data_IF_603159809660
#
_entry.id   IF_603159809660
#
_cell.length_a   1.000
_cell.length_b   1.000
_cell.length_c   1.000
_cell.angle_alpha   90.00
_cell.angle_beta   90.00
_cell.angle_gamma   90.00
#
_symmetry.space_group_name_H-M   'P 1'
#
loop_
_entity.id
_entity.type
_entity.pdbx_description
1 polymer ?
#
# COMPACT_ATOMS: atom_id res chain seq x y z
N UNK A 1 66.76 27.14 -46.13
CA UNK A 1 66.04 28.71 -46.21
C UNK A 1 66.59 29.91 -45.24
N UNK A 2 67.65 30.81 -45.09
CA UNK A 2 67.59 31.87 -44.68
C UNK A 2 66.52 32.62 -44.48
N UNK A 3 66.62 32.52 -42.64
CA UNK A 3 65.18 33.47 -42.24
C UNK A 3 66.20 35.15 -42.46
N UNK A 4 64.96 35.99 -41.68
CA UNK A 4 65.56 37.40 -41.80
C UNK A 4 65.97 38.37 -40.88
N UNK A 5 66.58 36.87 -40.14
CA UNK A 5 67.53 37.63 -38.88
C UNK A 5 69.17 36.46 -38.81
N UNK A 6 69.30 35.64 -40.19
CA UNK A 6 70.46 35.80 -40.44
C UNK A 6 70.81 33.83 -39.85
N UNK A 7 69.84 33.43 -39.32
CA UNK A 7 69.44 31.99 -38.76
C UNK A 7 68.78 31.41 -39.91
N UNK A 8 68.99 29.58 -40.08
CA UNK A 8 68.51 29.03 -40.92
C UNK A 8 67.09 28.45 -40.65
N UNK A 9 66.44 29.31 -41.15
CA UNK A 9 64.63 29.68 -40.46
C UNK A 9 64.03 27.88 -41.37
N UNK A 10 64.78 27.03 -41.74
CA UNK A 10 64.62 25.77 -42.42
C UNK A 10 65.81 24.56 -42.35
N UNK A 11 66.29 23.59 -41.82
CA UNK A 11 67.19 23.03 -41.94
C UNK A 11 66.49 21.65 -42.21
N UNK A 12 66.81 21.05 -42.79
CA UNK A 12 66.91 19.76 -43.23
C UNK A 12 67.87 18.92 -43.46
N UNK A 13 68.07 18.04 -42.82
CA UNK A 13 68.91 16.95 -42.51
C UNK A 13 68.64 15.76 -42.02
N UNK A 14 68.84 14.45 -42.05
CA UNK A 14 68.94 13.59 -41.53
C UNK A 14 67.74 12.58 -41.74
N UNK A 15 66.45 13.18 -42.53
CA UNK A 15 65.58 13.27 -42.73
C UNK A 15 64.20 14.00 -42.00
N UNK A 16 64.92 14.13 -41.23
CA UNK A 16 63.70 15.63 -40.23
C UNK A 16 63.74 16.72 -40.99
N UNK A 17 62.93 17.40 -40.73
CA UNK A 17 62.71 19.35 -40.72
C UNK A 17 62.90 19.80 -39.56
N UNK A 18 63.64 20.37 -39.20
CA UNK A 18 63.59 21.66 -38.31
C UNK A 18 63.24 23.11 -38.58
N UNK A 19 62.33 23.76 -38.24
CA UNK A 19 62.11 24.95 -38.14
C UNK A 19 62.12 26.01 -36.55
N UNK A 20 62.74 26.84 -36.72
CA UNK A 20 63.59 27.67 -35.58
C UNK A 20 62.37 28.35 -34.96
N UNK A 21 61.89 29.13 -35.47
CA UNK A 21 60.09 29.50 -35.21
C UNK A 21 58.65 28.97 -35.33
N UNK A 22 57.37 29.32 -35.74
CA UNK A 22 56.44 28.98 -35.72
C UNK A 22 56.57 28.55 -37.44
N UNK A 23 55.46 27.21 -37.17
CA UNK A 23 54.79 26.51 -38.42
C UNK A 23 53.40 26.51 -38.39
N UNK A 24 53.19 27.84 -39.91
CA UNK A 24 51.85 27.78 -39.96
C UNK A 24 51.68 27.31 -41.77
N UNK A 25 50.41 25.70 -41.54
CA UNK A 25 50.28 24.98 -42.31
C UNK A 25 48.80 25.18 -42.62
N UNK A 26 48.75 25.11 -44.29
CA UNK A 26 47.52 24.81 -44.03
C UNK A 26 46.35 23.61 -43.84
N UNK A 27 47.34 22.62 -44.05
CA UNK A 27 47.14 20.99 -43.48
C UNK A 27 48.30 20.53 -43.07
N UNK A 28 48.25 19.63 -41.70
CA UNK A 28 49.23 18.13 -41.76
C UNK A 28 48.45 17.10 -42.46
N UNK A 29 48.36 16.11 -43.18
CA UNK A 29 48.27 15.10 -43.94
C UNK A 29 48.79 13.90 -43.33
N UNK A 30 48.49 12.70 -42.36
CA UNK A 30 48.69 11.24 -42.46
C UNK A 30 48.18 11.17 -40.95
N UNK A 31 48.52 10.28 -40.00
CA UNK A 31 48.11 9.76 -39.25
C UNK A 31 48.47 10.72 -37.70
N UNK A 32 49.03 11.24 -37.96
CA UNK A 32 50.18 12.33 -36.99
C UNK A 32 50.22 12.22 -35.41
N UNK A 33 50.05 10.37 -35.79
CA UNK A 33 50.92 9.63 -34.14
C UNK A 33 52.40 10.22 -33.68
N UNK A 34 53.18 10.61 -34.58
CA UNK A 34 54.16 10.86 -34.50
C UNK A 34 54.16 12.28 -33.80
N UNK A 35 52.94 13.22 -33.47
CA UNK A 35 53.07 14.56 -33.07
C UNK A 35 52.95 15.11 -31.91
N UNK A 36 54.18 15.15 -30.87
CA UNK A 36 54.38 15.13 -29.29
C UNK A 36 54.29 16.50 -29.11
N UNK A 37 54.12 16.99 -27.85
CA UNK A 37 54.48 18.28 -27.36
C UNK A 37 52.92 19.10 -27.63
N UNK A 38 52.04 18.26 -28.16
CA UNK A 38 50.94 19.51 -28.30
C UNK A 38 49.79 19.14 -27.32
N UNK A 39 49.70 20.30 -26.45
CA UNK A 39 48.86 20.21 -24.93
C UNK A 39 47.23 20.24 -25.84
N UNK A 40 46.37 19.41 -25.18
CA UNK A 40 44.98 19.31 -25.26
C UNK A 40 44.06 20.49 -24.84
N UNK A 41 44.65 21.63 -24.47
CA UNK A 41 43.94 22.81 -24.00
C UNK A 41 44.34 23.80 -25.41
N UNK A 42 45.56 23.53 -25.83
CA UNK A 42 45.73 24.48 -27.22
C UNK A 42 45.39 24.09 -28.65
N UNK A 43 44.47 22.24 -28.68
CA UNK A 43 44.07 22.24 -29.85
C UNK A 43 42.73 23.64 -29.39
N UNK A 44 42.02 23.59 -30.54
CA UNK A 44 40.86 24.34 -30.86
C UNK A 44 39.55 23.46 -30.95
N UNK A 45 38.51 23.78 -31.66
CA UNK A 45 37.62 22.93 -32.18
C UNK A 45 38.37 21.57 -32.77
N UNK A 46 37.93 20.55 -32.06
CA UNK A 46 38.15 19.07 -32.88
C UNK A 46 37.26 18.73 -34.12
N UNK A 47 37.52 18.92 -35.16
CA UNK A 47 35.92 18.80 -36.03
C UNK A 47 36.23 17.29 -36.43
N UNK A 48 34.93 16.78 -36.81
CA UNK A 48 34.84 15.08 -37.63
C UNK A 48 33.69 14.49 -36.76
N UNK A 49 33.58 13.12 -37.14
CA UNK A 49 32.45 12.59 -36.40
C UNK A 49 32.96 11.95 -35.05
N UNK A 50 34.22 11.59 -35.77
CA UNK A 50 35.32 10.44 -34.34
C UNK A 50 36.71 11.15 -33.89
N UNK A 51 36.03 12.34 -33.33
CA UNK A 51 37.47 13.24 -32.84
C UNK A 51 38.37 12.89 -32.01
N UNK A 52 37.78 11.97 -31.16
CA UNK A 52 38.28 11.49 -30.26
C UNK A 52 38.75 9.85 -30.29
N UNK A 53 39.39 9.18 -30.27
CA UNK A 53 39.32 7.78 -30.10
C UNK A 53 40.62 7.18 -29.29
N UNK A 54 40.29 6.44 -28.35
CA UNK A 54 41.01 5.91 -27.68
C UNK A 54 41.46 4.40 -27.15
N UNK A 55 42.81 4.19 -27.85
CA UNK A 55 42.83 2.70 -27.19
C UNK A 55 42.36 2.52 -25.70
N UNK A 56 42.73 1.01 -25.78
CA UNK A 56 42.84 0.18 -24.24
C UNK A 56 44.51 -0.23 -23.73
N UNK A 57 44.58 -0.57 -23.09
CA UNK A 57 46.00 -1.25 -22.47
C UNK A 57 46.57 -2.26 -23.73
N UNK A 58 45.76 -2.85 -24.67
CA UNK A 58 46.55 -3.50 -25.54
C UNK A 58 46.00 -2.61 -27.33
N UNK A 59 46.77 -2.40 -27.67
CA UNK A 59 46.52 -2.02 -28.95
C UNK A 59 46.28 -3.05 -29.72
N UNK A 60 44.99 -3.06 -30.44
CA UNK A 60 44.05 -3.91 -31.03
C UNK A 60 43.60 -3.37 -31.74
N UNK A 61 42.10 -4.02 -32.88
CA UNK A 61 41.25 -3.27 -33.58
C UNK A 61 40.13 -3.09 -32.92
N UNK A 62 40.18 -2.96 -31.32
CA UNK A 62 38.76 -2.27 -30.18
C UNK A 62 39.21 -1.22 -29.78
N UNK A 63 38.58 0.02 -30.25
CA UNK A 63 38.63 1.24 -29.55
C UNK A 63 37.55 1.47 -28.93
N UNK A 64 37.57 2.99 -28.06
CA UNK A 64 36.52 3.45 -27.63
C UNK A 64 36.67 5.20 -28.48
N UNK A 65 35.59 5.36 -28.95
CA UNK A 65 35.37 6.54 -29.52
C UNK A 65 34.59 7.73 -28.85
N UNK A 66 34.61 8.47 -28.67
CA UNK A 66 33.99 10.19 -28.08
C UNK A 66 33.20 10.71 -29.12
N UNK A 67 31.83 10.74 -29.31
CA UNK A 67 31.27 11.58 -30.11
C UNK A 67 30.24 12.25 -29.69
N UNK A 68 30.22 13.92 -30.37
CA UNK A 68 29.21 14.58 -30.03
C UNK A 68 28.60 14.60 -31.03
N UNK A 69 26.76 14.39 -30.88
CA UNK A 69 25.52 14.39 -31.82
C UNK A 69 25.37 15.98 -32.00
N UNK A 70 25.30 16.75 -33.47
CA UNK A 70 24.77 18.02 -33.69
C UNK A 70 24.18 18.44 -32.24
N UNK A 71 24.64 19.25 -31.42
CA UNK A 71 24.03 20.14 -30.68
C UNK A 71 22.88 21.26 -31.10
N UNK A 72 21.93 21.19 -30.54
CA UNK A 72 21.11 22.12 -30.68
C UNK A 72 21.02 23.42 -29.70
N UNK A 73 21.99 23.85 -29.19
CA UNK A 73 22.69 24.58 -28.58
C UNK A 73 23.62 24.66 -27.59
N UNK A 74 24.83 25.20 -26.87
CA UNK A 74 25.68 24.93 -26.47
C UNK A 74 26.05 23.77 -25.12
N UNK A 75 26.81 23.14 -25.30
CA UNK A 75 26.45 22.03 -24.24
C UNK A 75 27.70 21.64 -23.32
N UNK A 76 27.81 21.77 -22.13
CA UNK A 76 28.93 21.68 -21.14
C UNK A 76 28.80 20.11 -20.44
N UNK A 77 29.85 19.29 -20.68
CA UNK A 77 29.64 18.00 -19.84
C UNK A 77 31.19 18.48 -19.09
N UNK A 78 31.03 18.54 -17.57
CA UNK A 78 31.88 18.66 -16.22
C UNK A 78 32.70 17.28 -15.64
N UNK A 79 33.55 16.51 -15.82
CA UNK A 79 34.30 15.66 -15.07
C UNK A 79 34.10 16.33 -13.53
N UNK A 80 33.62 15.68 -12.72
CA UNK A 80 34.10 16.24 -10.98
C UNK A 80 35.68 15.97 -11.05
N UNK A 81 36.30 16.71 -9.58
CA UNK A 81 37.44 15.85 -9.17
C UNK A 81 37.01 15.29 -8.56
N UNK A 82 37.33 14.21 -9.28
CA UNK A 82 36.90 12.53 -8.43
C UNK A 82 37.14 11.50 -9.65
N UNK A 83 37.98 10.20 -8.51
CA UNK A 83 38.11 8.75 -9.55
C UNK A 83 36.46 7.99 -9.75
N UNK A 84 36.61 8.15 -10.73
CA UNK A 84 35.07 6.93 -11.12
C UNK A 84 35.12 6.78 -12.39
N UNK A 85 33.98 5.92 -12.94
CA UNK A 85 33.16 5.80 -14.25
C UNK A 85 32.57 6.79 -14.56
N UNK A 86 32.42 6.62 -16.16
CA UNK A 86 31.62 7.40 -16.62
C UNK A 86 29.76 6.43 -16.69
N UNK A 87 28.90 6.80 -16.18
CA UNK A 87 27.64 6.10 -16.07
C UNK A 87 27.24 5.62 -17.49
N UNK A 88 26.65 4.43 -18.11
CA UNK A 88 26.38 4.39 -19.17
C UNK A 88 24.74 4.03 -19.16
N UNK A 89 24.55 3.50 -20.40
CA UNK A 89 22.77 3.25 -20.22
C UNK A 89 22.88 1.47 -19.99
N UNK A 90 23.26 0.68 -20.46
CA UNK A 90 23.49 -0.69 -21.12
C UNK A 90 24.77 -1.10 -19.83
N UNK A 91 25.20 -0.49 -18.55
CA UNK A 91 26.30 -1.42 -18.04
C UNK A 91 25.34 -1.02 -16.48
N UNK A 92 25.91 -2.56 -16.26
CA UNK A 92 25.59 -2.51 -14.55
C UNK A 92 26.06 -1.66 -13.93
N UNK A 93 25.46 -0.92 -12.85
CA UNK A 93 26.41 -0.05 -12.02
C UNK A 93 25.83 0.47 -10.64
N UNK A 94 26.82 -0.09 -9.84
CA UNK A 94 26.26 0.71 -8.13
C UNK A 94 26.50 2.26 -8.10
N UNK A 95 25.42 2.94 -8.37
CA UNK A 95 25.77 4.71 -8.01
C UNK A 95 25.57 4.80 -6.52
N UNK A 96 26.67 4.78 -6.18
CA UNK A 96 27.03 5.17 -4.41
C UNK A 96 26.87 6.48 -4.60
N UNK A 97 26.71 7.30 -3.12
CA UNK A 97 26.49 8.52 -2.41
C UNK A 97 26.65 9.52 -4.00
N UNK A 98 24.93 9.08 -4.56
CA UNK A 98 24.24 9.94 -5.39
C UNK A 98 22.57 10.40 -4.70
N UNK A 99 22.49 11.78 -5.55
CA UNK A 99 20.89 12.24 -4.85
C UNK A 99 20.42 12.12 -6.53
N UNK A 100 19.19 11.53 -6.40
CA UNK A 100 18.17 10.94 -7.61
C UNK A 100 17.11 11.91 -7.12
N UNK A 101 16.75 12.70 -7.94
CA UNK A 101 15.71 14.03 -7.63
C UNK A 101 14.46 13.63 -8.45
N UNK A 102 13.38 12.46 -8.55
CA UNK A 102 12.81 12.12 -9.39
C UNK A 102 12.94 11.27 -10.65
N UNK A 103 13.27 10.22 -9.58
CA UNK A 103 14.04 9.10 -10.81
C UNK A 103 12.45 8.54 -10.99
N UNK A 104 12.39 7.95 -12.81
CA UNK A 104 11.95 7.16 -12.96
C UNK A 104 12.26 5.44 -13.00
N UNK A 105 11.41 4.87 -12.12
CA UNK A 105 11.89 3.24 -12.37
C UNK A 105 10.41 2.55 -13.20
N UNK A 106 11.06 1.99 -14.55
CA UNK A 106 10.59 1.40 -15.28
C UNK A 106 10.65 0.03 -15.69
N UNK A 107 9.55 -1.05 -15.80
CA UNK A 107 9.88 -1.79 -16.89
C UNK A 107 10.03 -1.55 -18.31
N UNK A 108 10.28 -2.37 -18.76
CA UNK A 108 9.94 -2.63 -20.71
C UNK A 108 8.90 -2.90 -20.91
N UNK A 109 8.02 -2.26 -22.26
CA UNK A 109 6.66 -3.30 -22.55
C UNK A 109 6.73 -4.67 -22.24
N UNK A 110 5.42 -4.90 -21.59
CA UNK A 110 4.78 -6.15 -20.59
C UNK A 110 5.60 -6.72 -19.69
N UNK A 111 6.42 -5.57 -19.11
CA UNK A 111 7.28 -6.36 -17.86
C UNK A 111 7.10 -5.41 -16.78
N UNK A 112 7.09 -5.77 -15.57
CA UNK A 112 6.81 -4.85 -14.23
C UNK A 112 8.08 -3.64 -14.33
N UNK A 113 7.78 -3.21 -13.60
CA UNK A 113 8.76 -1.78 -13.07
C UNK A 113 9.12 -2.23 -11.71
N UNK A 114 10.33 -2.26 -10.86
CA UNK A 114 10.45 -3.02 -10.09
C UNK A 114 11.52 -2.30 -9.03
N UNK A 115 11.20 -1.48 -7.93
CA UNK A 115 12.39 -0.25 -7.26
C UNK A 115 12.88 -2.11 -6.03
N UNK A 116 13.77 -2.24 -5.73
CA UNK A 116 14.65 -3.37 -5.31
C UNK A 116 15.57 -2.60 -4.05
N UNK A 117 14.83 -2.88 -3.03
CA UNK A 117 15.87 -2.55 -1.67
C UNK A 117 16.05 -3.55 -0.76
N UNK A 118 17.35 -3.39 -0.27
CA UNK A 118 18.37 -4.45 0.33
C UNK A 118 19.14 -3.48 1.76
N UNK A 119 19.27 -4.21 2.57
CA UNK A 119 19.94 -3.95 3.59
C UNK A 119 21.41 -4.31 3.79
N UNK A 120 21.85 -5.44 3.09
CA UNK A 120 22.56 -5.91 2.86
C UNK A 120 22.84 -7.36 1.15
N UNK A 121 23.45 -7.78 0.59
CA UNK A 121 23.58 -8.66 -0.50
C UNK A 121 23.99 -10.05 -0.24
N UNK A 122 23.92 -10.45 1.05
CA UNK A 122 24.60 -11.51 1.60
C UNK A 122 24.54 -12.65 2.74
N UNK A 123 23.66 -12.29 3.24
CA UNK A 123 23.12 -13.71 4.38
C UNK A 123 22.13 -13.83 4.75
N UNK A 124 21.13 -12.87 4.42
CA UNK A 124 19.39 -13.89 4.31
C UNK A 124 18.93 -13.32 3.14
N UNK A 125 17.46 -13.88 3.25
CA UNK A 125 16.55 -13.40 2.18
C UNK A 125 15.79 -12.51 2.88
N UNK A 126 15.81 -12.07 3.70
CA UNK A 126 14.54 -11.87 4.31
C UNK A 126 14.55 -10.41 4.42
N UNK A 127 16.01 -10.01 4.41
CA UNK A 127 16.31 -8.38 4.37
C UNK A 127 16.35 -7.54 3.11
N UNK A 128 15.28 -8.65 1.85
CA UNK A 128 15.30 -7.94 0.94
C UNK A 128 14.09 -7.76 0.68
N UNK A 129 13.51 -6.55 -0.23
CA UNK A 129 12.32 -6.28 -0.52
C UNK A 129 11.92 -5.87 -1.38
N UNK A 130 11.07 -5.21 -2.26
CA UNK A 130 10.59 -5.17 -3.55
C UNK A 130 9.30 -4.15 -3.47
N UNK A 131 9.57 -3.06 -4.44
CA UNK A 131 8.01 -2.43 -4.05
C UNK A 131 7.61 -3.30 -6.30
N UNK A 132 7.13 -3.72 -6.48
CA UNK A 132 6.31 -4.14 -8.02
C UNK A 132 5.29 -3.47 -8.50
N UNK A 133 5.59 -2.71 -9.57
CA UNK A 133 3.83 -2.45 -10.37
C UNK A 133 3.83 -3.51 -11.50
N UNK A 134 3.31 -4.49 -11.30
CA UNK A 134 2.89 -5.90 -12.37
C UNK A 134 2.13 -5.34 -13.50
N UNK A 135 2.67 -6.41 -14.80
CA UNK A 135 1.93 -5.81 -16.05
C UNK A 135 0.15 -6.18 -15.69
N UNK A 136 -0.24 -5.13 -15.76
CA UNK A 136 -2.15 -5.10 -15.29
C UNK A 136 -2.09 -4.23 -14.22
N UNK A 137 -1.40 -3.20 -13.77
CA UNK A 137 -1.58 -2.34 -12.78
C UNK A 137 -2.00 -2.26 -11.50
N UNK A 138 -1.76 -3.02 -10.54
CA UNK A 138 -1.25 -3.71 -9.32
C UNK A 138 0.14 -3.12 -9.08
N UNK A 139 -0.01 -2.44 -8.19
CA UNK A 139 1.33 -2.50 -6.93
C UNK A 139 1.01 -3.26 -6.32
N UNK A 140 2.86 -4.05 -6.06
CA UNK A 140 2.89 -5.20 -4.46
C UNK A 140 4.26 -4.53 -3.86
N UNK A 141 3.64 -5.27 -2.59
CA UNK A 141 5.60 -5.06 -2.03
C UNK A 141 5.47 -6.70 -1.48
N UNK A 142 6.41 -6.51 -1.71
CA UNK A 142 7.31 -8.16 -1.66
C UNK A 142 8.61 -8.23 -0.44
N UNK A 143 8.42 -9.38 0.18
CA UNK A 143 9.66 -10.00 0.96
C UNK A 143 10.23 -11.02 0.30
N UNK A 144 11.58 -11.20 -0.06
CA UNK A 144 11.85 -12.16 -0.60
C UNK A 144 11.93 -13.48 1.00
N UNK A 145 11.01 -14.55 0.36
CA UNK A 145 11.66 -15.68 1.33
C UNK A 145 12.43 -16.23 0.72
N UNK A 146 13.28 -17.58 1.48
CA UNK A 146 13.67 -18.60 1.25
C UNK A 146 13.50 -19.14 -0.86
N UNK A 147 14.30 -18.28 -1.26
CA UNK A 147 14.15 -18.41 -2.82
C UNK A 147 12.72 -18.05 -3.72
N UNK A 148 12.27 -17.36 -2.99
CA UNK A 148 10.57 -16.58 -3.51
C UNK A 148 10.49 -15.66 -3.01
N UNK A 149 10.03 -14.52 -3.69
CA UNK A 149 9.37 -13.74 -3.07
C UNK A 149 7.99 -13.49 -2.75
N UNK A 150 7.43 -13.14 -2.06
CA UNK A 150 6.04 -12.99 -1.18
C UNK A 150 5.70 -11.84 -0.71
N UNK A 151 4.17 -11.99 -1.20
CA UNK A 151 3.70 -10.81 -1.70
C UNK A 151 2.71 -10.37 0.16
N UNK A 152 2.86 -9.14 0.81
CA UNK A 152 3.13 -8.57 1.75
C UNK A 152 1.63 -7.94 1.98
N UNK A 153 1.77 -7.07 0.65
CA UNK A 153 0.47 -6.10 0.45
C UNK A 153 0.09 -6.19 -0.74
N UNK A 154 -1.08 -5.69 -1.55
CA UNK A 154 -1.09 -5.65 -2.69
C UNK A 154 -2.16 -4.15 -2.51
N UNK A 155 -1.51 -3.38 -3.79
CA UNK A 155 -2.36 -2.03 -4.11
C UNK A 155 -3.11 -2.47 -5.78
N UNK A 156 -4.55 -2.34 -5.51
CA UNK A 156 -4.84 -2.25 -7.25
C UNK A 156 -4.86 -0.74 -8.02
N UNK A 157 -5.26 -1.30 -9.18
CA UNK A 157 -5.61 0.33 -9.87
C UNK A 157 -7.29 0.74 -9.75
N UNK A 158 -7.95 -0.12 -8.80
CA UNK A 158 -9.10 0.44 -8.38
C UNK A 158 -9.42 1.22 -7.02
N UNK A 159 -8.23 1.35 -6.51
CA UNK A 159 -8.12 2.13 -5.29
C UNK A 159 -8.06 1.40 -3.54
N UNK A 160 -7.67 -0.31 -4.01
CA UNK A 160 -8.29 -1.24 -2.52
C UNK A 160 -7.03 -1.57 -2.41
N UNK A 161 -6.85 -1.70 -1.51
CA UNK A 161 -5.65 -2.38 -0.28
C UNK A 161 -5.50 -3.97 -0.02
N UNK A 162 -4.84 -4.67 -0.02
CA UNK A 162 -4.88 -6.02 0.45
C UNK A 162 -3.92 -6.58 0.98
N UNK A 163 -3.87 -6.92 2.39
CA UNK A 163 -2.81 -7.36 3.50
C UNK A 163 -3.08 -9.11 3.14
N UNK A 164 -2.33 -9.69 3.00
CA UNK A 164 -1.87 -11.01 2.52
C UNK A 164 -2.22 -11.70 4.14
N UNK A 165 -1.52 -10.79 5.40
CA UNK A 165 -1.58 -11.48 6.74
C UNK A 165 -2.70 -10.86 7.56
N UNK A 166 -2.87 -10.88 8.69
CA UNK A 166 -3.45 -10.11 9.76
C UNK A 166 -3.19 -8.43 10.07
N UNK A 167 -3.70 -8.07 9.72
CA UNK A 167 -4.07 -6.13 10.21
C UNK A 167 -3.90 -6.03 11.95
N UNK A 168 -2.68 -6.06 12.31
CA UNK A 168 -2.47 -5.73 13.75
C UNK A 168 -2.57 -4.08 13.80
N UNK A 169 -3.21 -2.92 14.71
CA UNK A 169 -3.26 -2.09 15.22
C UNK A 169 -3.07 -2.27 16.54
N UNK A 170 -1.84 -1.12 16.76
CA UNK A 170 -1.24 -0.81 17.94
C UNK A 170 -1.50 0.90 18.64
N UNK A 171 -1.50 1.49 17.55
CA UNK A 171 -1.61 3.11 17.54
C UNK A 171 -3.16 3.71 18.13
N UNK A 172 -3.56 4.43 17.16
CA UNK A 172 -4.92 4.83 17.76
C UNK A 172 -5.81 4.11 16.95
N UNK A 173 -6.88 4.98 16.62
CA UNK A 173 -8.48 3.88 16.41
C UNK A 173 -8.44 3.55 15.14
N UNK A 174 -8.91 2.56 14.21
CA UNK A 174 -8.97 2.23 12.89
C UNK A 174 -9.80 3.40 11.92
N UNK A 175 -9.68 4.55 11.84
CA UNK A 175 -10.42 5.60 11.12
C UNK A 175 -11.39 4.92 9.73
N UNK A 176 -12.11 5.25 9.24
CA UNK A 176 -13.03 4.65 8.01
C UNK A 176 -13.11 6.05 7.30
N UNK A 177 -14.09 6.44 5.92
CA UNK A 177 -14.38 7.61 5.32
C UNK A 177 -15.46 7.84 6.39
N UNK A 178 -15.91 8.95 6.17
CA UNK A 178 -17.36 9.44 6.42
C UNK A 178 -17.75 9.90 8.81
N UNK A 179 -16.61 9.83 9.10
CA UNK A 179 -16.14 9.61 10.50
C UNK A 179 -16.29 8.02 11.71
N UNK A 180 -16.34 7.06 10.64
CA UNK A 180 -16.60 5.56 11.32
C UNK A 180 -15.56 5.41 11.27
N UNK A 181 -15.74 5.04 12.85
CA UNK A 181 -14.27 4.25 13.88
C UNK A 181 -14.48 2.99 13.91
N UNK A 182 -13.02 2.11 14.03
CA UNK A 182 -13.21 0.84 15.43
C UNK A 182 -11.67 1.57 16.64
N UNK A 183 -12.51 1.17 17.31
CA UNK A 183 -11.49 1.89 18.82
C UNK A 183 -10.48 1.24 18.85
N UNK A 184 -9.58 1.35 19.50
CA UNK A 184 -8.04 0.34 19.81
C UNK A 184 -7.77 1.27 20.96
N UNK A 185 -8.68 1.72 21.54
CA UNK A 185 -8.72 2.06 23.10
C UNK A 185 -8.12 0.72 24.06
N UNK A 186 -7.07 0.61 25.16
CA UNK A 186 -6.86 0.00 26.14
C UNK A 186 -8.24 -0.40 27.60
N UNK A 187 -9.29 0.20 26.82
CA UNK A 187 -10.51 0.07 27.49
C UNK A 187 -11.48 -1.23 27.39
N UNK A 188 -10.67 -1.97 26.49
CA UNK A 188 -11.46 -3.87 26.48
C UNK A 188 -12.65 -3.60 25.66
N UNK A 189 -12.72 -2.33 24.58
CA UNK A 189 -14.01 -2.25 24.23
C UNK A 189 -14.12 -1.85 23.03
N UNK A 190 -14.69 -3.24 22.00
CA UNK A 190 -14.94 -2.64 20.71
C UNK A 190 -16.03 -1.38 20.59
N UNK A 191 -15.89 -0.26 20.58
CA UNK A 191 -16.68 0.78 20.33
C UNK A 191 -16.81 1.21 18.45
N UNK A 192 -17.86 1.08 18.06
CA UNK A 192 -18.04 1.13 17.04
C UNK A 192 -19.21 2.26 16.67
N UNK A 193 -18.70 3.39 15.96
CA UNK A 193 -19.77 4.81 15.82
C UNK A 193 -20.95 5.06 14.70
N UNK A 194 -20.94 3.26 13.74
CA UNK A 194 -21.46 3.49 12.97
C UNK A 194 -22.86 2.04 13.31
N UNK A 195 -24.01 2.14 12.71
CA UNK A 195 -24.65 0.75 12.70
C UNK A 195 -24.32 -0.52 12.16
N UNK A 196 -24.15 -1.11 13.14
CA UNK A 196 -23.73 -2.30 12.80
C UNK A 196 -24.97 -3.27 12.07
N UNK A 197 -24.69 -3.86 10.29
CA UNK A 197 -24.83 -4.57 9.63
C UNK A 197 -24.44 -5.96 9.45
N UNK A 198 -25.12 -6.77 10.06
CA UNK A 198 -24.75 -8.21 9.88
C UNK A 198 -26.03 -9.20 8.58
N UNK A 199 -25.19 -9.19 7.70
CA UNK A 199 -26.60 -9.42 6.48
C UNK A 199 -26.85 -11.23 6.30
N UNK A 200 -25.90 -12.13 6.88
CA UNK A 200 -25.61 -13.83 6.67
C UNK A 200 -25.05 -14.66 7.78
N UNK A 201 -25.17 -13.77 9.19
CA UNK A 201 -24.79 -14.25 9.68
C UNK A 201 -25.15 -13.74 11.61
N UNK A 202 -25.31 -14.22 12.77
CA UNK A 202 -25.42 -13.72 14.31
C UNK A 202 -24.02 -12.86 14.32
N UNK A 203 -24.81 -11.99 14.92
CA UNK A 203 -23.69 -11.31 16.42
C UNK A 203 -23.25 -11.91 17.46
N UNK A 204 -22.25 -12.65 17.54
CA UNK A 204 -21.96 -13.43 18.75
C UNK A 204 -21.98 -12.68 20.21
N UNK A 205 -22.39 -12.22 20.98
CA UNK A 205 -22.22 -11.29 21.85
C UNK A 205 -22.52 -12.27 23.55
N UNK A 206 -20.91 -12.40 23.75
CA UNK A 206 -20.86 -13.23 25.36
C UNK A 206 -20.99 -12.51 26.32
N UNK A 207 -20.94 -10.85 26.16
CA UNK A 207 -21.59 -10.47 27.79
C UNK A 207 -22.92 -9.82 27.47
N UNK A 208 -23.38 -9.05 28.47
CA UNK A 208 -24.76 -7.85 28.20
C UNK A 208 -25.01 -7.16 27.22
N UNK A 209 -26.40 -6.68 26.28
CA UNK A 209 -26.62 -6.21 25.47
C UNK A 209 -27.39 -5.31 26.83
N UNK A 210 -26.29 -3.66 26.21
CA UNK A 210 -26.99 -2.72 27.12
C UNK A 210 -27.42 -1.60 25.68
N UNK A 211 -28.30 -1.15 26.15
CA UNK A 211 -28.86 0.37 25.36
C UNK A 211 -29.70 0.05 24.35
N UNK A 212 -30.27 -0.82 23.76
CA UNK A 212 -30.27 -1.04 22.64
C UNK A 212 -32.68 -1.81 22.51
N UNK A 213 -33.01 -1.55 21.62
CA UNK A 213 -34.10 -2.48 21.25
C UNK A 213 -33.47 -3.95 19.83
N UNK A 214 -34.45 -4.88 20.32
CA UNK A 214 -34.06 -6.33 19.76
C UNK A 214 -35.70 -6.22 18.87
N UNK A 215 -34.83 -6.01 17.81
CA UNK A 215 -36.28 -6.49 16.74
C UNK A 215 -35.84 -7.46 15.78
N UNK A 216 -35.42 -8.43 16.11
CA UNK A 216 -35.21 -9.73 14.94
C UNK A 216 -36.42 -10.69 14.86
N UNK A 217 -37.67 -10.04 15.51
CA UNK A 217 -38.98 -10.95 14.90
C UNK A 217 -38.37 -12.53 16.09
N UNK A 218 -37.78 -12.89 16.11
CA UNK A 218 -37.42 -14.31 16.82
C UNK A 218 -36.30 -14.71 18.01
N UNK A 219 -36.25 -13.01 18.38
CA UNK A 219 -35.46 -13.44 19.90
C UNK A 219 -35.80 -13.94 20.65
N UNK A 220 -34.52 -15.46 21.05
CA UNK A 220 -34.63 -16.68 21.40
C UNK A 220 -33.53 -16.29 22.52
N UNK A 221 -33.85 -16.84 24.00
CA UNK A 221 -32.97 -16.77 25.44
C UNK A 221 -33.01 -18.14 25.53
N UNK A 222 -31.73 -18.74 25.15
CA UNK A 222 -31.75 -20.30 25.21
C UNK A 222 -31.18 -20.62 26.80
N UNK A 223 -30.75 -20.06 27.65
CA UNK A 223 -30.37 -19.85 29.01
C UNK A 223 -30.77 -18.69 29.80
N UNK A 224 -31.18 -18.59 30.95
CA UNK A 224 -31.11 -17.19 31.61
C UNK A 224 -32.39 -16.62 32.40
N UNK A 225 -32.52 -16.15 32.77
CA UNK A 225 -33.44 -15.30 33.14
C UNK A 225 -33.63 -13.93 32.62
N UNK A 226 -35.14 -14.01 32.03
CA UNK A 226 -35.40 -12.89 31.63
C UNK A 226 -36.11 -11.48 32.82
N UNK A 227 -34.94 -10.64 33.07
CA UNK A 227 -35.39 -9.42 34.36
C UNK A 227 -35.60 -8.11 33.73
N UNK A 228 -36.38 -7.55 34.56
CA UNK A 228 -36.75 -6.43 34.47
C UNK A 228 -37.85 -5.73 33.19
N UNK A 229 -38.11 -7.19 32.93
CA UNK A 229 -39.44 -6.81 32.00
C UNK A 229 -39.96 -6.06 32.45
N UNK A 230 -40.35 -4.95 32.07
CA UNK A 230 -42.32 -4.34 32.35
C UNK A 230 -43.21 -4.87 31.83
N UNK A 231 -42.87 -5.18 30.49
CA UNK A 231 -44.43 -5.85 29.92
C UNK A 231 -43.64 -6.92 29.13
N UNK A 232 -44.64 -7.83 28.73
CA UNK A 232 -44.54 -8.91 28.29
C UNK A 232 -46.02 -8.95 27.34
N UNK A 233 -45.81 -8.50 25.83
CA UNK A 233 -46.71 -8.96 24.70
C UNK A 233 -46.60 -9.35 23.61
N UNK A 234 -47.21 -11.06 23.61
CA UNK A 234 -47.33 -11.77 23.19
C UNK A 234 -48.49 -11.77 21.78
N UNK A 235 -48.62 -11.96 20.99
CA UNK A 235 -49.81 -12.11 19.90
C UNK A 235 -50.05 -13.60 20.32
N UNK A 236 -49.80 -14.51 20.70
CA UNK A 236 -49.75 -15.90 20.91
C UNK A 236 -49.67 -16.28 22.65
N UNK A 237 -50.14 -17.66 22.94
CA UNK A 237 -49.66 -18.19 24.17
C UNK A 237 -48.71 -17.62 24.75
N UNK A 238 -48.16 -17.11 26.27
CA UNK A 238 -46.96 -16.82 26.66
C UNK A 238 -47.21 -18.08 28.00
N UNK A 239 -46.17 -18.80 27.40
CA UNK A 239 -45.76 -20.61 28.19
C UNK A 239 -44.68 -20.33 29.06
N UNK A 240 -44.63 -20.13 30.02
CA UNK A 240 -43.67 -20.19 31.37
C UNK A 240 -43.48 -20.98 32.30
N UNK A 241 -42.67 -21.59 33.12
CA UNK A 241 -42.57 -22.59 34.06
C UNK A 241 -43.62 -22.35 35.00
N UNK A 242 -43.38 -21.34 35.86
CA UNK A 242 -44.19 -20.52 36.53
C UNK A 242 -44.43 -19.29 36.20
N UNK A 243 -45.58 -18.60 36.31
CA UNK A 243 -45.98 -17.26 36.61
C UNK A 243 -46.55 -16.93 37.72
N UNK A 244 -45.80 -16.25 38.64
CA UNK A 244 -45.88 -15.11 39.51
C UNK A 244 -46.63 -13.99 39.35
N UNK A 245 -48.00 -14.75 39.44
CA UNK A 245 -49.13 -13.32 38.71
C UNK A 245 -49.42 -13.00 39.88
N UNK A 246 -48.99 -12.41 40.93
CA UNK A 246 -49.19 -12.25 41.97
C UNK A 246 -50.55 -12.70 42.38
N UNK A 247 -51.99 -12.36 42.59
CA UNK A 247 -53.02 -13.75 42.73
C UNK A 247 -54.05 -13.89 41.27
N UNK A 248 -53.53 -13.76 40.69
CA UNK A 248 -54.42 -13.70 39.44
C UNK A 248 -54.52 -14.10 37.99
N UNK A 249 -55.94 -15.08 37.42
CA UNK A 249 -55.89 -15.44 36.52
C UNK A 249 -56.53 -15.02 35.26
N UNK A 250 -56.10 -14.87 34.06
CA UNK A 250 -57.15 -14.39 32.99
C UNK A 250 -56.79 -15.21 31.71
N UNK A 251 -57.87 -15.95 31.08
CA UNK A 251 -58.06 -16.89 30.43
C UNK A 251 -59.24 -16.34 28.98
N UNK A 252 -58.94 -15.61 28.26
CA UNK A 252 -60.18 -15.25 27.53
C UNK A 252 -61.49 -14.68 27.79
N UNK A 253 -62.19 -15.72 28.48
CA UNK A 253 -63.49 -15.88 28.56
C UNK A 253 -63.18 -16.64 30.20
N UNK A 254 -62.76 -16.86 30.70
CA UNK A 254 -62.48 -16.78 32.22
C UNK A 254 -61.94 -16.39 33.17
N UNK A 255 -62.19 -15.68 34.41
CA UNK A 255 -61.01 -14.74 35.34
C UNK A 255 -61.24 -15.24 36.31
N UNK A 256 -60.23 -15.44 37.32
CA UNK A 256 -60.33 -15.49 38.86
C UNK A 256 -59.07 -15.18 40.06
N UNK A 257 -58.91 -15.38 40.89
CA UNK A 257 -58.10 -15.12 42.00
C UNK A 257 -57.10 -16.36 41.30
N UNK A 258 -56.01 -16.48 41.61
CA UNK A 258 -55.16 -17.83 41.53
C UNK A 258 -55.82 -18.78 42.53
N UNK A 259 -56.27 -18.30 43.30
CA UNK A 259 -57.14 -19.37 44.54
C UNK A 259 -58.45 -19.59 44.03
N UNK A 260 -59.05 -18.84 43.31
CA UNK A 260 -60.87 -19.33 41.86
C UNK A 260 -60.55 -18.59 41.06
N UNK A 261 -60.42 -19.69 39.98
CA UNK A 261 -60.46 -19.00 38.51
C UNK A 261 -61.01 -19.38 37.63
N UNK A 262 -61.71 -20.05 37.90
CA UNK A 262 -62.94 -19.94 37.32
C UNK A 262 -64.37 -19.77 38.11
N UNK A 263 -64.38 -18.91 39.04
CA UNK A 263 -64.74 -18.15 39.71
C UNK A 263 -65.48 -17.29 39.07
N UNK A 264 -64.90 -17.39 37.81
CA UNK A 264 -65.67 -16.76 36.53
C UNK A 264 -65.47 -17.49 35.51
N UNK A 265 -66.36 -18.30 35.11
CA UNK A 265 -66.74 -18.88 34.15
C UNK A 265 -67.20 -18.21 32.83
N UNK A 266 -66.81 -17.41 31.97
CA UNK A 266 -67.39 -16.40 30.94
C UNK A 266 -67.82 -17.22 29.73
N UNK A 267 -69.15 -17.56 29.24
CA UNK A 267 -69.69 -17.73 28.16
C UNK A 267 -70.34 -16.83 27.82
N UNK A 268 -70.74 -17.16 26.02
CA UNK A 268 -72.02 -16.06 25.42
C UNK A 268 -73.07 -15.92 26.25
N UNK A 269 -72.93 -14.32 27.08
CA UNK A 269 -74.25 -13.66 27.75
C UNK A 269 -73.88 -14.45 29.39
N UNK A 270 -73.29 -15.75 30.00
CA UNK A 270 -73.45 -15.92 31.10
C UNK A 270 -72.22 -16.04 31.86
N UNK A 271 -71.71 -15.92 33.01
CA UNK A 271 -71.09 -16.34 33.94
C UNK A 271 -71.48 -17.41 34.80
N UNK A 272 -70.46 -18.07 35.19
CA UNK A 272 -71.02 -19.21 36.30
C UNK A 272 -69.81 -19.09 37.06
N UNK A 273 -70.03 -18.69 38.66
CA UNK A 273 -69.79 -18.62 39.42
C UNK A 273 -69.47 -19.79 40.57
N UNK A 274 -68.47 -20.51 40.52
CA UNK A 274 -68.40 -22.12 40.85
C UNK A 274 -68.21 -22.07 42.41
N UNK A 275 -67.44 -21.03 42.85
CA UNK A 275 -67.48 -20.85 44.39
C UNK A 275 -68.78 -20.68 45.14
N UNK A 276 -68.03 -20.28 46.49
CA UNK A 276 -69.67 -19.28 47.33
C UNK A 276 -69.27 -18.07 46.14
N UNK A 277 -70.36 -17.75 45.83
CA UNK A 277 -70.51 -16.10 45.33
C UNK A 277 -71.40 -15.66 46.55
N UNK A 278 -70.32 -15.16 47.99
CA UNK A 278 -70.70 -14.59 49.20
C UNK A 278 -70.68 -12.85 48.35
N UNK A 279 -72.26 -12.84 47.93
CA UNK A 279 -72.16 -11.65 47.28
C UNK A 279 -73.44 -11.28 48.24
N UNK A 280 -73.01 -9.33 48.57
CA UNK A 280 -74.34 -8.79 49.14
C UNK A 280 -75.61 -8.52 48.29
N UNK A 281 -75.51 -8.45 47.36
CA UNK A 281 -76.85 -8.05 46.31
C UNK A 281 -76.58 -8.97 44.94
N UNK A 282 -77.32 -9.70 44.46
CA UNK A 282 -77.46 -10.29 43.31
C UNK A 282 -79.07 -9.71 42.99
N UNK A 283 -78.56 -8.50 41.74
CA UNK A 283 -79.91 -8.39 40.63
C UNK A 283 -79.90 -8.73 39.34
N UNK A 284 -81.12 -9.04 38.80
CA UNK A 284 -81.28 -9.49 37.23
C UNK A 284 -82.34 -9.01 36.66
N UNK A 285 -82.48 -8.98 35.52
CA UNK A 285 -83.65 -8.83 34.49
C UNK A 285 -83.24 -10.19 33.87
N UNK A 286 -84.31 -11.01 34.71
CA UNK A 286 -85.29 -11.74 34.28
C UNK A 286 -86.14 -10.14 32.87
#
# INVERSE_FOLDING_TARGET
ITGTNGQDALTIADGNVTVSDNVIANAFSGDGSALTGIQASALGTLPGASPIVLEGETADGFETTVTVTDPTADRTITLPDGTGTLSLTDATETLSNKTLIGPVVAGSENSSGSLHIYADDGDDDNDKWRLETANGGSMTIDSKQTGSWSTLMTMDNSGNAAIAGDVTVTGNDLTFGNGESISNGTDGILTLNANVSIPSDALLVSGTVQGGSLTDGTATITSGAASGLTTVTASGLVSGGSLDIDDVVVDGTTIGHTDDTDLMTLTNGTVTVAGTVAATTLTGDG
#
